data_IF_944446919632
#
_entry.id   IF_944446919632
#
_cell.length_a   1.000
_cell.length_b   1.000
_cell.length_c   1.000
_cell.angle_alpha   90.00
_cell.angle_beta   90.00
_cell.angle_gamma   90.00
#
_symmetry.space_group_name_H-M   'P 1'
#
loop_
_entity.id
_entity.type
_entity.pdbx_description
1 polymer ?
#
# COMPACT_ATOMS: atom_id res chain seq x y z
N UNK A 1 24.03 26.68 -6.88
CA UNK A 1 23.49 25.64 -5.74
C UNK A 1 23.62 26.67 -4.97
N UNK A 2 22.02 26.26 -4.10
CA UNK A 2 22.12 26.98 -3.10
C UNK A 2 22.66 26.24 -1.50
N UNK A 3 22.86 26.62 -0.32
CA UNK A 3 23.88 25.89 0.53
C UNK A 3 22.68 25.10 0.92
N UNK A 4 21.34 25.21 1.14
CA UNK A 4 20.30 24.59 1.95
C UNK A 4 19.69 23.91 0.89
N UNK A 5 19.34 23.83 -0.31
CA UNK A 5 19.42 22.29 -1.01
C UNK A 5 20.27 21.35 -1.15
N UNK A 6 21.91 21.45 -0.51
CA UNK A 6 23.09 20.50 -0.10
C UNK A 6 22.17 19.66 0.94
N UNK A 7 21.89 20.23 2.20
CA UNK A 7 21.66 19.62 3.39
C UNK A 7 20.25 19.24 3.44
N UNK A 8 19.65 19.29 2.45
CA UNK A 8 17.98 18.84 2.22
C UNK A 8 18.01 17.15 2.60
N UNK A 9 17.79 16.58 3.57
CA UNK A 9 17.31 14.91 3.81
C UNK A 9 16.13 14.46 3.78
N UNK A 10 15.16 13.93 2.91
CA UNK A 10 14.18 13.72 2.64
C UNK A 10 13.92 12.96 3.75
N UNK A 11 13.27 13.13 5.05
CA UNK A 11 12.67 12.64 6.24
C UNK A 11 11.56 11.07 5.63
N UNK A 12 12.11 10.03 5.43
CA UNK A 12 11.13 8.91 5.34
C UNK A 12 10.55 8.93 6.91
N UNK A 13 9.39 9.36 6.49
CA UNK A 13 8.42 9.21 7.40
C UNK A 13 8.20 7.38 7.36
N UNK A 14 7.72 7.13 8.44
CA UNK A 14 7.63 5.30 8.49
C UNK A 14 6.46 5.03 7.78
N UNK A 15 6.45 4.48 6.25
CA UNK A 15 5.03 4.22 5.70
C UNK A 15 4.79 2.96 6.04
N UNK A 16 5.48 2.13 6.78
CA UNK A 16 4.58 0.55 7.20
C UNK A 16 3.31 0.56 7.55
N UNK A 17 3.57 1.29 8.99
CA UNK A 17 1.93 1.63 9.11
C UNK A 17 1.05 1.33 8.50
N UNK A 18 1.45 2.57 7.56
CA UNK A 18 -0.05 2.68 6.28
C UNK A 18 -0.07 1.50 5.09
N UNK A 19 1.34 1.05 5.00
CA UNK A 19 1.46 -0.82 4.35
C UNK A 19 0.18 -1.49 5.29
N UNK A 20 0.77 -1.63 6.59
CA UNK A 20 -0.62 -2.98 7.22
C UNK A 20 -1.49 -2.66 7.22
N UNK A 21 -1.97 -1.13 7.45
CA UNK A 21 -3.31 -0.78 7.32
C UNK A 21 -3.78 -1.08 6.14
N UNK A 22 -3.22 -0.80 4.80
CA UNK A 22 -3.84 -0.91 3.62
C UNK A 22 -3.76 -2.49 3.34
N UNK A 23 -3.21 -3.59 3.70
CA UNK A 23 -2.63 -4.68 3.45
C UNK A 23 -3.58 -5.33 4.55
N UNK A 24 -4.47 -4.84 5.86
CA UNK A 24 -5.49 -5.73 6.06
C UNK A 24 -7.24 -5.19 6.13
N UNK A 25 -7.05 -4.24 5.26
CA UNK A 25 -8.29 -3.59 4.36
C UNK A 25 -7.98 -4.19 2.80
N UNK A 26 -7.15 -4.44 2.35
CA UNK A 26 -7.32 -5.30 0.93
C UNK A 26 -7.76 -6.69 1.23
N UNK A 27 -7.56 -7.33 2.66
CA UNK A 27 -7.34 -8.69 2.49
C UNK A 27 -8.82 -9.00 3.00
N UNK A 28 -9.07 -7.60 4.12
CA UNK A 28 -11.02 -7.89 4.51
C UNK A 28 -11.76 -7.64 3.57
N UNK A 29 -10.89 -6.42 2.78
CA UNK A 29 -12.25 -5.96 1.50
C UNK A 29 -11.34 -5.54 -0.11
N UNK A 30 -11.29 -7.16 -0.19
CA UNK A 30 -10.80 -6.86 -1.69
C UNK A 30 -11.61 -6.37 -2.95
N UNK A 31 -13.08 -6.38 -2.52
CA UNK A 31 -14.17 -5.53 -3.91
C UNK A 31 -13.64 -3.76 -3.67
N UNK A 32 -13.23 -3.25 -2.65
CA UNK A 32 -13.55 -1.87 -2.24
C UNK A 32 -11.75 -1.52 -2.83
N UNK A 33 -12.08 -0.16 -3.48
CA UNK A 33 -11.06 0.87 -4.33
C UNK A 33 -10.77 1.71 -3.14
N UNK A 34 -9.24 2.55 -3.76
CA UNK A 34 -9.05 3.53 -2.76
C UNK A 34 -9.58 4.58 -2.12
N UNK A 35 -11.27 4.80 -3.11
CA UNK A 35 -11.61 5.82 -1.81
C UNK A 35 -12.36 5.38 -1.01
N UNK A 36 -12.78 3.79 -0.76
CA UNK A 36 -13.64 3.38 0.19
C UNK A 36 -12.50 3.09 1.57
N UNK A 37 -11.08 2.90 0.73
CA UNK A 37 -9.77 2.40 2.04
C UNK A 37 -9.47 3.70 2.78
N UNK A 38 -9.15 4.89 2.19
CA UNK A 38 -9.00 6.19 2.86
C UNK A 38 -10.24 6.55 3.58
N UNK A 39 -11.43 6.38 3.17
CA UNK A 39 -12.82 6.71 3.58
C UNK A 39 -12.69 5.75 5.57
N UNK A 40 -12.35 4.30 4.84
CA UNK A 40 -11.63 3.60 6.75
C UNK A 40 -10.93 4.12 7.31
N UNK A 41 -9.74 4.63 6.63
CA UNK A 41 -8.41 4.96 7.17
C UNK A 41 -8.79 6.32 7.79
N UNK A 42 -9.45 7.39 7.58
CA UNK A 42 -10.23 8.12 8.31
C UNK A 42 -11.16 7.77 9.58
N UNK A 43 -11.77 7.23 9.24
CA UNK A 43 -12.73 6.70 10.39
C UNK A 43 -12.12 6.05 11.57
N UNK A 44 -10.87 5.47 10.98
CA UNK A 44 -10.33 4.56 12.23
C UNK A 44 -9.05 5.90 12.89
N UNK A 45 -9.27 7.17 12.20
CA UNK A 45 -8.44 8.60 13.53
C UNK A 45 -7.16 8.56 12.83
N UNK A 46 -6.77 7.96 11.42
CA UNK A 46 -5.28 8.14 10.92
C UNK A 46 -5.40 9.59 9.99
N UNK A 47 -4.67 10.48 10.78
CA UNK A 47 -4.46 11.82 10.13
C UNK A 47 -3.79 12.19 8.66
N UNK A 48 -3.09 10.73 7.89
CA UNK A 48 -2.40 10.74 7.05
C UNK A 48 -2.73 11.66 5.56
N UNK A 49 -2.28 11.75 5.03
CA UNK A 49 -1.96 12.87 3.91
C UNK A 49 -2.99 11.85 2.78
N UNK A 50 -3.80 12.15 2.05
CA UNK A 50 -4.37 11.65 0.92
C UNK A 50 -2.98 11.16 -0.26
N UNK A 51 -2.50 12.21 -0.31
CA UNK A 51 -1.22 12.20 -1.47
C UNK A 51 0.10 10.48 -0.93
N UNK A 52 0.24 10.82 0.28
CA UNK A 52 1.23 9.66 1.16
C UNK A 52 0.10 8.34 0.89
N UNK A 53 -0.83 7.85 1.18
CA UNK A 53 -1.36 7.23 1.10
C UNK A 53 -1.76 6.25 0.18
N UNK A 54 -1.93 7.24 -0.81
CA UNK A 54 -2.21 7.01 -2.54
C UNK A 54 -0.81 6.38 -2.97
N UNK A 55 0.45 7.19 -2.76
CA UNK A 55 1.40 6.82 -3.16
C UNK A 55 1.91 5.49 -2.89
N UNK A 56 1.50 5.08 -1.49
CA UNK A 56 1.60 3.68 -0.83
C UNK A 56 0.81 2.57 -1.45
N UNK A 57 -0.70 2.92 -1.46
CA UNK A 57 -1.24 1.81 -2.47
C UNK A 57 -0.98 1.99 -3.95
N UNK A 58 -0.18 2.82 -4.74
CA UNK A 58 -0.06 2.84 -6.43
C UNK A 58 1.22 1.75 -6.13
N UNK A 59 2.22 1.74 -4.75
CA UNK A 59 3.02 1.55 -4.78
C UNK A 59 2.81 0.12 -4.66
N UNK A 60 2.28 -0.88 -3.37
CA UNK A 60 1.35 -1.95 -3.47
C UNK A 60 0.62 -2.62 -4.78
N UNK A 61 0.54 -1.55 -5.81
CA UNK A 61 0.19 -2.53 -6.92
C UNK A 61 -1.24 -3.07 -6.74
N UNK A 62 -2.00 -2.88 -6.15
CA UNK A 62 -3.67 -3.14 -5.88
C UNK A 62 -4.41 -3.14 -6.94
N UNK A 63 -4.31 -2.49 -8.07
CA UNK A 63 -4.57 -2.72 -9.47
C UNK A 63 -4.87 -4.46 -9.61
N UNK A 64 -5.59 -4.78 -8.91
CA UNK A 64 -6.59 -6.08 -9.64
C UNK A 64 -6.61 -6.34 -11.14
N UNK A 65 -5.16 -6.91 -11.36
CA UNK A 65 -5.44 -7.93 -12.54
C UNK A 65 -5.44 -8.46 -12.07
N UNK A 66 -6.86 -9.04 -12.45
CA UNK A 66 -7.71 -10.48 -12.76
C UNK A 66 -6.57 -11.39 -12.71
N UNK A 67 -6.29 -11.84 -12.00
CA UNK A 67 -5.59 -13.11 -12.57
C UNK A 67 -6.94 -14.12 -12.59
N UNK A 68 -6.92 -14.33 -13.65
CA UNK A 68 -7.82 -15.76 -14.41
C UNK A 68 -7.17 -17.22 -13.49
N UNK A 69 -7.86 -17.68 -13.15
CA UNK A 69 -7.67 -18.84 -12.30
C UNK A 69 -6.60 -19.89 -13.44
N UNK A 70 -5.19 -20.39 -12.46
CA UNK A 70 -4.52 -21.39 -13.18
C UNK A 70 -3.28 -20.43 -12.28
N UNK A 71 -2.13 -21.23 -11.98
CA UNK A 71 -1.66 -22.41 -11.93
C UNK A 71 -1.05 -23.03 -10.56
N UNK A 72 -1.75 -24.33 -10.09
CA UNK A 72 -0.88 -24.98 -8.90
C UNK A 72 -0.13 -25.32 -8.74
N UNK A 73 0.33 -24.53 -7.47
CA UNK A 73 1.75 -24.98 -6.86
C UNK A 73 2.01 -26.53 -6.63
N UNK A 74 1.87 -27.07 -7.34
CA UNK A 74 2.57 -28.76 -7.15
C UNK A 74 3.72 -28.63 -7.19
N UNK A 75 5.05 -27.85 -6.29
CA UNK A 75 5.89 -28.43 -5.78
C UNK A 75 6.05 -29.58 -5.24
N UNK A 76 6.01 -30.43 -5.93
CA UNK A 76 6.99 -31.56 -5.07
C UNK A 76 8.10 -32.16 -5.37
N UNK A 77 8.75 -31.65 -3.91
CA UNK A 77 10.32 -32.09 -3.93
C UNK A 77 10.37 -33.27 -4.39
N UNK A 78 11.25 -34.77 -4.82
CA UNK A 78 11.83 -35.64 -4.67
C UNK A 78 12.68 -36.22 -5.33
N UNK A 79 13.91 -36.49 -5.06
CA UNK A 79 14.82 -37.65 -5.93
C UNK A 79 15.35 -37.08 -7.11
#
# INVERSE_FOLDING_TARGET
>A
MSRTAYYYKPKLFDDSEIVDVLNELTDKHNRWGFPKCFKRIRKLGYSWNHKRVHRVYTALNLNLRRKSKNAYQHVTLSR
#
